data_IF_197237855808
#
_entry.id   IF_197237855808
#
_cell.length_a   1.000
_cell.length_b   1.000
_cell.length_c   1.000
_cell.angle_alpha   90.00
_cell.angle_beta   90.00
_cell.angle_gamma   90.00
#
_symmetry.space_group_name_H-M   'P 1'
#
loop_
_entity.id
_entity.type
_entity.pdbx_description
1 polymer ?
#
# COMPACT_ATOMS: atom_id res chain seq x y z
N UNK A 1 18.82 9.60 -25.68
CA UNK A 1 17.96 8.98 -25.51
C UNK A 1 16.45 9.54 -25.02
N UNK A 2 15.98 10.65 -24.54
CA UNK A 2 14.89 11.62 -23.85
C UNK A 2 14.26 12.07 -25.52
N UNK A 3 15.02 12.77 -26.58
CA UNK A 3 14.76 13.17 -27.58
C UNK A 3 14.49 12.18 -28.74
N UNK A 4 15.25 10.95 -28.71
CA UNK A 4 14.77 9.52 -29.60
C UNK A 4 13.03 9.07 -29.13
N UNK A 5 12.67 8.92 -28.13
CA UNK A 5 11.95 8.43 -27.09
C UNK A 5 10.66 9.41 -27.26
N UNK A 6 10.76 10.17 -27.30
CA UNK A 6 9.34 11.19 -27.13
C UNK A 6 8.74 11.59 -28.08
N UNK A 7 7.34 11.04 -28.14
CA UNK A 7 6.44 11.46 -29.27
C UNK A 7 6.22 12.67 -29.40
N UNK A 8 5.79 12.59 -30.70
CA UNK A 8 5.48 13.99 -31.86
C UNK A 8 4.49 15.03 -30.78
N UNK A 9 3.60 14.92 -30.41
CA UNK A 9 2.53 15.33 -29.37
C UNK A 9 3.10 15.95 -28.44
N UNK A 10 4.09 15.17 -27.68
CA UNK A 10 5.10 15.52 -26.46
C UNK A 10 6.41 16.33 -26.35
N UNK A 11 6.36 17.04 -27.61
CA UNK A 11 8.23 17.44 -27.44
C UNK A 11 8.12 18.43 -27.09
N UNK A 12 7.15 19.72 -27.59
CA UNK A 12 7.00 20.82 -26.83
C UNK A 12 6.82 20.87 -25.40
N UNK A 13 6.43 20.25 -24.92
CA UNK A 13 6.18 19.77 -23.17
C UNK A 13 7.73 19.31 -22.51
N UNK A 14 7.68 18.38 -23.33
CA UNK A 14 9.29 17.39 -22.45
C UNK A 14 10.42 19.11 -23.02
N UNK A 15 10.36 19.79 -24.23
CA UNK A 15 11.61 20.62 -24.41
C UNK A 15 11.44 21.60 -23.46
N UNK A 16 10.01 22.13 -22.90
CA UNK A 16 10.12 23.43 -21.93
C UNK A 16 10.35 22.83 -21.06
N UNK A 17 9.93 21.85 -20.07
CA UNK A 17 10.53 21.09 -18.40
C UNK A 17 12.19 20.99 -19.18
N UNK A 18 12.68 19.92 -19.95
CA UNK A 18 14.23 19.85 -19.83
C UNK A 18 15.13 21.36 -19.34
N UNK A 19 14.35 22.87 -20.41
CA UNK A 19 14.69 23.97 -19.95
C UNK A 19 14.59 24.32 -18.42
N UNK A 20 13.25 23.75 -17.88
CA UNK A 20 13.42 24.26 -16.54
C UNK A 20 13.78 23.84 -15.85
N UNK A 21 14.32 22.51 -15.38
CA UNK A 21 15.17 21.35 -15.21
C UNK A 21 16.91 21.85 -14.85
N UNK A 22 16.92 22.69 -16.65
CA UNK A 22 18.32 22.76 -16.66
C UNK A 22 18.73 24.07 -15.56
N UNK A 23 18.09 24.94 -15.04
CA UNK A 23 18.09 25.98 -14.30
C UNK A 23 18.20 25.45 -13.13
N UNK A 24 17.67 24.67 -12.70
CA UNK A 24 17.82 24.08 -10.80
C UNK A 24 19.05 23.37 -10.70
N UNK A 25 20.11 23.92 -9.54
CA UNK A 25 20.62 22.72 -9.52
C UNK A 25 20.83 21.69 -8.92
N UNK A 26 21.81 20.44 -8.20
CA UNK A 26 21.43 19.08 -8.03
C UNK A 26 20.73 19.20 -6.93
N UNK A 27 21.51 20.06 -5.72
CA UNK A 27 20.68 20.01 -4.35
C UNK A 27 19.16 20.38 -3.99
N UNK A 28 18.92 21.95 -5.07
CA UNK A 28 17.09 21.92 -5.37
C UNK A 28 15.79 20.73 -5.93
N UNK A 29 17.58 19.65 -6.37
CA UNK A 29 16.74 18.90 -7.45
C UNK A 29 16.25 17.60 -6.56
N UNK A 30 17.11 17.31 -5.79
CA UNK A 30 16.81 16.57 -4.63
C UNK A 30 16.40 16.27 -3.11
N UNK A 31 15.65 17.76 -2.97
CA UNK A 31 15.10 17.50 -1.70
C UNK A 31 14.02 16.71 -1.50
N UNK A 32 13.97 16.07 -0.37
CA UNK A 32 12.91 15.10 -0.20
C UNK A 32 11.42 15.60 0.12
N UNK A 33 11.70 16.86 0.38
CA UNK A 33 10.06 17.74 1.05
C UNK A 33 9.77 18.21 -0.31
N UNK A 34 10.02 18.38 -1.68
CA UNK A 34 9.86 19.30 -2.46
C UNK A 34 8.73 18.21 -3.32
N UNK A 35 7.83 18.78 -4.24
CA UNK A 35 6.72 18.84 -4.76
C UNK A 35 7.08 18.04 -5.91
N UNK A 36 7.35 17.09 -6.48
CA UNK A 36 7.32 15.74 -7.61
C UNK A 36 6.73 16.75 -8.96
N UNK A 37 7.92 16.84 -9.13
CA UNK A 37 7.55 17.57 -11.32
C UNK A 37 7.70 16.33 -12.03
N UNK A 38 7.33 16.52 -13.31
CA UNK A 38 7.95 15.85 -14.07
C UNK A 38 6.72 15.61 -15.58
N UNK A 39 6.97 15.18 -16.53
CA UNK A 39 6.21 15.25 -17.92
C UNK A 39 6.40 14.18 -18.62
N UNK A 40 5.29 13.50 -18.99
CA UNK A 40 5.41 12.39 -19.82
C UNK A 40 5.96 12.31 -20.76
N UNK A 41 6.67 11.46 -21.51
CA UNK A 41 7.22 11.42 -22.89
C UNK A 41 6.38 11.03 -24.11
N UNK A 42 5.34 10.52 -23.81
CA UNK A 42 4.46 9.43 -24.52
C UNK A 42 4.69 8.19 -25.07
N UNK A 43 6.00 7.85 -24.43
CA UNK A 43 6.31 6.85 -25.23
C UNK A 43 6.27 5.88 -23.56
N UNK A 44 6.35 4.11 -23.56
CA UNK A 44 6.29 3.35 -23.18
C UNK A 44 7.32 2.26 -22.94
N UNK A 45 7.71 1.85 -21.88
CA UNK A 45 9.37 0.69 -22.18
C UNK A 45 7.62 -0.68 -21.66
N UNK A 46 9.20 -1.72 -22.04
CA UNK A 46 7.81 -3.19 -21.68
C UNK A 46 8.39 -3.54 -20.65
N UNK A 47 8.12 -4.08 -19.42
CA UNK A 47 8.66 -4.69 -18.61
C UNK A 47 9.08 -6.27 -18.41
N UNK A 48 9.85 -6.32 -18.76
CA UNK A 48 10.73 -7.81 -19.04
C UNK A 48 10.36 -9.07 -18.29
N UNK A 49 9.54 -8.56 -17.20
CA UNK A 49 9.28 -9.83 -16.34
C UNK A 49 7.46 -10.15 -16.57
N UNK A 50 6.88 -8.92 -16.74
CA UNK A 50 5.41 -9.23 -16.86
C UNK A 50 5.05 -8.86 -18.40
N UNK A 51 5.80 -8.50 -19.34
CA UNK A 51 5.40 -7.95 -20.40
C UNK A 51 4.09 -6.98 -20.41
N UNK A 52 4.61 -5.89 -19.43
CA UNK A 52 3.19 -5.12 -19.46
C UNK A 52 4.40 -3.40 -19.71
N UNK A 53 3.24 -3.06 -20.11
CA UNK A 53 3.64 -1.40 -20.87
C UNK A 53 3.58 -0.52 -19.66
N UNK A 54 4.70 0.21 -19.28
CA UNK A 54 5.47 0.85 -18.24
C UNK A 54 5.48 2.18 -19.27
N UNK A 55 4.93 3.47 -18.72
CA UNK A 55 4.94 4.61 -19.18
C UNK A 55 6.32 5.41 -18.91
N UNK A 56 6.93 6.24 -19.87
CA UNK A 56 8.27 7.42 -19.15
C UNK A 56 8.02 8.19 -19.60
N UNK A 57 8.65 8.62 -18.06
CA UNK A 57 8.67 10.03 -17.72
C UNK A 57 9.68 10.93 -17.59
N UNK A 58 10.08 11.69 -17.81
CA UNK A 58 11.05 12.68 -17.54
C UNK A 58 10.90 13.54 -16.15
N UNK A 59 11.90 13.44 -14.90
CA UNK A 59 11.49 14.14 -13.69
C UNK A 59 13.27 14.64 -13.50
N UNK A 60 12.79 15.63 -12.36
CA UNK A 60 14.06 16.82 -11.57
C UNK A 60 14.67 15.69 -11.04
N UNK A 61 13.92 14.84 -9.87
CA UNK A 61 14.64 14.07 -9.25
C UNK A 61 15.26 13.07 -9.71
N UNK A 62 15.17 12.50 -11.20
CA UNK A 62 16.17 11.54 -11.72
C UNK A 62 17.47 11.98 -12.09
N UNK A 63 18.05 11.86 -11.44
CA UNK A 63 19.74 12.68 -11.83
C UNK A 63 20.45 11.61 -12.51
N UNK A 64 21.00 12.65 -13.66
CA UNK A 64 22.04 11.54 -14.98
C UNK A 64 22.87 11.55 -14.53
N UNK A 65 23.56 12.07 -13.65
CA UNK A 65 25.02 11.22 -12.91
C UNK A 65 24.84 9.88 -11.98
N UNK A 66 23.47 9.07 -12.31
CA UNK A 66 22.94 7.97 -11.54
C UNK A 66 22.79 7.38 -12.51
N UNK A 67 23.59 6.05 -12.34
CA UNK A 67 23.71 4.69 -13.20
C UNK A 67 23.88 5.22 -14.56
N UNK A 68 22.84 5.21 -15.66
CA UNK A 68 23.12 5.37 -17.00
C UNK A 68 21.98 6.41 -17.00
N UNK A 69 21.52 7.26 -15.88
CA UNK A 69 20.39 8.43 -16.21
C UNK A 69 19.30 7.91 -16.43
N UNK A 70 18.65 6.71 -16.94
CA UNK A 70 17.16 6.45 -16.59
C UNK A 70 16.84 5.24 -15.65
N UNK A 71 16.15 5.49 -14.89
CA UNK A 71 15.37 4.00 -13.75
C UNK A 71 14.48 3.28 -13.58
N UNK A 72 14.19 2.46 -13.34
CA UNK A 72 12.69 1.98 -13.37
C UNK A 72 12.71 2.54 -11.84
N UNK A 73 11.30 3.22 -12.02
CA UNK A 73 10.68 3.55 -10.28
C UNK A 73 9.42 2.17 -9.79
N UNK A 74 10.05 2.51 -8.59
CA UNK A 74 9.34 1.65 -7.46
C UNK A 74 8.54 1.97 -6.13
N UNK A 75 7.19 2.61 -6.95
CA UNK A 75 6.98 3.39 -5.83
C UNK A 75 5.76 2.98 -4.59
N UNK A 76 6.15 1.83 -4.88
CA UNK A 76 5.39 0.97 -3.65
C UNK A 76 6.77 0.89 -2.64
N UNK A 77 7.70 0.98 -2.80
CA UNK A 77 9.16 0.79 -1.77
C UNK A 77 9.88 1.79 -1.95
N UNK A 78 9.65 3.04 -2.39
CA UNK A 78 10.53 4.37 -2.26
C UNK A 78 9.85 5.31 -2.50
N UNK A 79 9.72 6.21 -1.27
CA UNK A 79 9.24 7.39 -0.78
C UNK A 79 8.98 8.46 -2.31
N UNK A 80 10.13 8.93 -2.82
CA UNK A 80 10.05 9.92 -3.98
C UNK A 80 9.35 9.20 -5.18
N UNK A 81 9.65 8.00 -5.50
CA UNK A 81 8.89 7.46 -6.47
C UNK A 81 7.19 7.48 -6.37
N UNK A 82 6.57 7.22 -4.87
CA UNK A 82 5.58 6.90 -4.24
C UNK A 82 4.76 8.50 -4.78
N UNK A 83 5.27 9.42 -3.91
CA UNK A 83 4.56 10.88 -4.24
C UNK A 83 4.77 11.22 -5.38
N UNK A 84 5.64 10.95 -6.75
CA UNK A 84 5.36 10.92 -7.85
C UNK A 84 3.94 10.39 -8.70
N UNK A 85 4.31 8.70 -8.35
CA UNK A 85 3.29 8.39 -9.15
C UNK A 85 2.08 8.60 -8.06
N UNK A 86 1.83 9.45 -6.69
CA UNK A 86 0.33 9.93 -6.33
C UNK A 86 0.02 10.73 -7.36
N UNK A 87 1.13 11.73 -7.39
CA UNK A 87 0.53 13.12 -8.19
C UNK A 87 0.18 12.78 -10.08
N UNK A 88 0.67 11.70 -10.39
CA UNK A 88 0.53 11.39 -12.29
C UNK A 88 -0.58 10.77 -11.80
N UNK A 89 -1.34 10.31 -10.86
CA UNK A 89 -2.11 8.75 -11.08
C UNK A 89 -1.71 7.58 -11.81
N UNK A 90 -0.53 7.35 -11.27
CA UNK A 90 0.57 5.90 -12.02
C UNK A 90 -0.08 4.98 -10.76
N UNK A 91 -0.31 3.95 -11.73
CA UNK A 91 -0.72 2.85 -10.57
C UNK A 91 0.59 2.53 -9.59
N UNK A 92 0.45 2.67 -8.26
CA UNK A 92 1.44 1.73 -7.28
C UNK A 92 1.12 0.22 -7.13
N UNK A 93 2.00 -0.68 -7.70
CA UNK A 93 1.92 -2.14 -7.58
C UNK A 93 3.30 -2.07 -6.15
N UNK A 94 2.64 -2.80 -5.10
CA UNK A 94 3.47 -3.70 -4.61
C UNK A 94 4.49 -4.84 -5.38
N UNK A 95 5.54 -5.09 -5.38
CA UNK A 95 6.42 -5.84 -6.36
C UNK A 95 7.37 -7.01 -5.39
N UNK A 96 7.54 -6.69 -4.08
CA UNK A 96 8.13 -7.50 -3.31
C UNK A 96 6.69 -7.52 -1.63
N UNK A 97 6.87 -8.72 -1.53
CA UNK A 97 5.99 -9.00 0.06
C UNK A 97 6.80 -8.95 1.14
N UNK A 98 5.64 -8.35 1.93
CA UNK A 98 6.69 -8.14 3.02
C UNK A 98 6.46 -9.55 4.39
N UNK A 99 7.54 -10.57 4.51
CA UNK A 99 7.80 -11.76 4.77
C UNK A 99 8.06 -11.79 6.37
N UNK A 100 7.31 -12.23 7.34
CA UNK A 100 7.64 -11.71 8.68
C UNK A 100 8.07 -13.20 9.36
N UNK A 101 9.11 -13.62 10.20
CA UNK A 101 9.70 -15.11 10.81
C UNK A 101 10.09 -15.99 9.67
N UNK A 102 10.58 -17.07 10.02
CA UNK A 102 10.66 -18.42 9.10
C UNK A 102 10.23 -19.21 8.95
N UNK A 103 10.61 -19.64 7.27
CA UNK A 103 9.50 -20.59 6.74
C UNK A 103 9.93 -22.07 7.61
N UNK A 104 8.68 -22.74 7.79
CA UNK A 104 8.96 -23.61 8.32
C UNK A 104 8.26 -25.19 7.06
N UNK A 105 8.93 -26.69 7.57
CA UNK A 105 8.12 -27.60 6.69
C UNK A 105 7.02 -27.57 7.35
N UNK A 106 6.00 -28.20 6.63
CA UNK A 106 4.31 -28.38 7.13
C UNK A 106 3.53 -27.37 7.46
N UNK A 107 3.99 -26.23 7.00
CA UNK A 107 2.94 -24.77 7.86
C UNK A 107 1.57 -25.20 7.12
N UNK A 108 0.81 -24.93 8.51
CA UNK A 108 -0.75 -24.67 7.93
C UNK A 108 -0.70 -23.42 7.18
N UNK A 109 -1.57 -23.33 6.08
CA UNK A 109 -1.65 -22.27 5.01
C UNK A 109 -2.74 -21.83 5.53
N UNK A 110 -3.14 -19.98 5.99
CA UNK A 110 -4.21 -19.03 5.86
C UNK A 110 -4.74 -18.12 5.64
N UNK A 111 -5.05 -17.58 5.38
CA UNK A 111 -6.03 -16.23 4.77
C UNK A 111 -6.40 -14.97 5.57
N UNK A 112 -5.42 -13.90 5.93
CA UNK A 112 -6.39 -13.57 6.94
C UNK A 112 -6.59 -11.65 6.56
N UNK A 113 -7.18 -11.04 7.48
CA UNK A 113 -7.66 -9.74 6.86
C UNK A 113 -6.88 -9.07 8.44
N UNK A 114 -6.13 -7.55 7.68
CA UNK A 114 -6.21 -7.09 9.15
C UNK A 114 -7.05 -5.29 8.99
N UNK A 115 -7.71 -5.18 9.30
CA UNK A 115 -8.65 -3.99 9.31
C UNK A 115 -8.49 -2.93 10.35
N UNK A 116 -7.81 -1.71 9.59
CA UNK A 116 -7.90 -0.18 10.65
C UNK A 116 -9.11 0.75 10.46
N UNK A 117 -8.89 1.02 11.71
CA UNK A 117 -10.62 1.63 11.32
C UNK A 117 -9.66 3.17 11.86
N UNK A 118 -10.28 4.12 10.74
CA UNK A 118 -9.77 5.75 11.67
C UNK A 118 -10.75 6.50 11.82
N UNK A 119 -11.32 7.09 12.86
CA UNK A 119 -11.86 8.25 13.39
C UNK A 119 -11.35 9.35 13.13
N UNK A 120 -11.83 10.45 11.99
CA UNK A 120 -11.09 11.83 11.24
C UNK A 120 -11.71 12.77 12.05
N UNK A 121 -12.51 12.53 12.88
CA UNK A 121 -13.20 13.91 14.13
C UNK A 121 -12.43 13.84 14.85
N UNK A 122 -11.54 12.75 15.79
CA UNK A 122 -10.94 12.60 17.17
C UNK A 122 -9.86 12.58 16.47
N UNK A 123 -9.27 12.26 15.59
CA UNK A 123 -7.68 11.69 14.82
C UNK A 123 -7.26 10.87 15.58
N UNK A 124 -8.48 9.21 15.95
CA UNK A 124 -7.63 8.54 16.14
C UNK A 124 -7.83 7.36 15.37
N UNK A 125 -6.99 6.04 16.27
CA UNK A 125 -6.98 4.83 15.11
C UNK A 125 -8.09 3.80 16.33
N UNK A 126 -9.22 2.95 16.22
CA UNK A 126 -9.54 2.48 16.79
C UNK A 126 -8.89 0.73 16.49
N UNK A 127 -8.61 0.74 18.20
CA UNK A 127 -8.02 -0.63 18.45
C UNK A 127 -8.72 -1.55 19.57
N UNK A 128 -8.58 -2.91 19.52
CA UNK A 128 -8.78 -3.96 20.45
C UNK A 128 -7.94 -4.37 21.64
N UNK A 129 -8.89 -4.02 22.76
CA UNK A 129 -8.05 -4.12 23.79
C UNK A 129 -7.39 -6.03 24.01
N UNK A 130 -6.42 -6.22 24.12
CA UNK A 130 -5.92 -7.92 23.96
C UNK A 130 -5.73 -8.30 25.55
N UNK A 131 -6.55 -8.94 26.43
CA UNK A 131 -6.02 -8.56 27.82
C UNK A 131 -5.15 -9.59 27.70
N UNK A 132 -5.43 -11.16 27.48
CA UNK A 132 -4.22 -12.20 27.67
C UNK A 132 -2.77 -11.75 27.44
N UNK A 133 -2.54 -10.84 26.65
CA UNK A 133 -1.06 -10.11 26.35
C UNK A 133 -0.89 -8.65 26.51
N UNK A 134 -1.93 -8.25 27.17
CA UNK A 134 -1.54 -6.52 27.59
C UNK A 134 -0.71 -5.22 26.85
N UNK A 135 -1.91 -6.11 25.29
CA UNK A 135 -1.86 -5.33 24.40
C UNK A 135 -2.98 -4.65 24.18
N UNK A 136 -2.81 -3.85 22.06
CA UNK A 136 -3.83 -3.34 21.30
C UNK A 136 -3.49 -3.87 20.27
N UNK A 137 -4.98 -4.63 19.84
CA UNK A 137 -4.27 -4.84 18.23
C UNK A 137 -5.46 -4.13 17.33
N UNK A 138 -5.13 -3.99 16.05
CA UNK A 138 -6.16 -3.67 15.19
C UNK A 138 -6.78 -5.07 15.07
N UNK A 139 -8.02 -4.81 14.35
CA UNK A 139 -8.71 -5.46 14.07
C UNK A 139 -8.43 -6.87 12.99
N UNK A 140 -8.72 -8.07 13.75
CA UNK A 140 -8.06 -9.54 12.68
C UNK A 140 -9.32 -10.14 12.38
N UNK A 141 -8.94 -10.62 10.97
CA UNK A 141 -9.92 -11.97 10.97
C UNK A 141 -9.35 -12.87 10.12
N UNK A 142 -10.27 -14.24 10.08
CA UNK A 142 -9.44 -15.48 8.72
C UNK A 142 -10.75 -15.31 7.88
N UNK A 143 -10.23 -14.96 6.68
CA UNK A 143 -11.23 -15.26 5.71
C UNK A 143 -12.29 -16.03 5.53
N UNK A 144 -13.25 -16.65 5.57
CA UNK A 144 -14.04 -17.96 5.38
C UNK A 144 -13.86 -17.84 3.88
N UNK A 145 -14.83 -19.31 3.82
CA UNK A 145 -15.53 -19.70 2.18
C UNK A 145 -16.38 -19.11 1.65
N UNK A 146 -16.08 -18.19 0.32
CA UNK A 146 -17.01 -17.52 -0.36
C UNK A 146 -17.29 -16.20 0.20
N UNK A 147 -16.19 -15.41 1.16
CA UNK A 147 -16.07 -14.37 0.93
C UNK A 147 -14.72 -13.74 0.27
N UNK A 148 -15.22 -12.16 0.25
CA UNK A 148 -13.63 -11.55 -0.20
C UNK A 148 -12.43 -11.18 0.62
N UNK A 149 -11.28 -11.05 0.77
CA UNK A 149 -10.96 -10.33 1.82
C UNK A 149 -11.51 -9.27 2.64
N UNK A 150 -12.46 -8.06 1.35
CA UNK A 150 -12.90 -6.84 2.00
C UNK A 150 -13.92 -7.32 2.58
N UNK A 151 -15.09 -8.24 2.22
CA UNK A 151 -16.78 -8.74 2.83
C UNK A 151 -15.93 -8.84 4.28
N UNK A 152 -14.88 -10.12 4.54
CA UNK A 152 -14.24 -10.43 5.83
C UNK A 152 -13.94 -9.17 6.17
N UNK A 153 -13.23 -8.29 6.04
CA UNK A 153 -12.99 -6.93 6.91
C UNK A 153 -14.17 -6.12 7.45
N UNK A 154 -15.17 -5.83 6.72
CA UNK A 154 -16.26 -5.24 6.98
C UNK A 154 -17.05 -6.18 8.01
N UNK A 155 -17.18 -7.29 7.94
CA UNK A 155 -17.79 -8.31 8.77
C UNK A 155 -17.36 -8.56 9.63
N UNK A 156 -15.86 -8.73 10.20
CA UNK A 156 -15.00 -8.38 11.48
C UNK A 156 -15.16 -7.10 11.85
N UNK A 157 -15.17 -6.15 10.90
CA UNK A 157 -15.44 -4.57 11.98
C UNK A 157 -17.08 -4.37 12.65
N UNK A 158 -17.78 -4.81 12.15
CA UNK A 158 -19.20 -4.89 12.65
C UNK A 158 -19.33 -5.85 13.63
N UNK A 159 -18.91 -7.14 13.21
CA UNK A 159 -18.77 -8.19 14.68
C UNK A 159 -18.05 -7.39 15.85
N UNK A 160 -16.94 -7.00 15.39
CA UNK A 160 -16.10 -6.63 17.20
C UNK A 160 -16.50 -5.46 17.42
N UNK A 161 -16.83 -4.42 16.56
CA UNK A 161 -16.72 -2.83 17.23
C UNK A 161 -18.31 -2.69 17.13
N UNK A 162 -19.09 -3.07 16.38
CA UNK A 162 -20.88 -2.58 16.08
C UNK A 162 -20.64 -1.48 14.92
N UNK A 163 -20.23 -1.08 14.43
CA UNK A 163 -19.59 0.00 13.38
C UNK A 163 -20.15 -0.62 12.05
N UNK A 164 -20.83 0.22 11.04
CA UNK A 164 -21.52 -0.57 10.08
C UNK A 164 -21.18 0.99 8.98
N UNK A 165 -21.09 2.03 9.54
CA UNK A 165 -21.04 3.02 8.41
C UNK A 165 -19.86 3.57 8.54
N UNK A 166 -18.81 2.58 7.19
CA UNK A 166 -17.76 3.01 7.14
C UNK A 166 -17.37 2.74 5.72
N UNK A 167 -15.67 3.96 5.30
CA UNK A 167 -15.74 3.82 4.43
C UNK A 167 -14.49 3.55 4.14
N UNK A 168 -14.13 2.56 2.32
CA UNK A 168 -12.72 1.94 2.43
C UNK A 168 -11.79 3.25 2.15
N UNK A 169 -11.12 3.57 2.50
CA UNK A 169 -10.14 4.27 2.02
C UNK A 169 -8.61 4.00 1.62
N UNK A 170 -8.44 2.51 1.67
CA UNK A 170 -7.15 2.40 1.30
C UNK A 170 -6.57 0.92 1.55
N UNK A 171 -7.05 0.09 0.75
CA UNK A 171 -5.95 -1.80 0.54
C UNK A 171 -4.97 -1.59 0.92
N UNK A 172 -4.22 -2.05 1.94
CA UNK A 172 -2.64 -1.79 2.03
C UNK A 172 -1.72 -2.83 1.72
N UNK A 173 -0.71 -2.90 1.16
CA UNK A 173 0.38 -4.07 1.23
C UNK A 173 -0.27 -5.34 2.13
N UNK A 174 -0.34 -6.28 1.04
CA UNK A 174 0.20 -7.88 1.57
C UNK A 174 1.24 -8.01 2.46
N UNK A 175 1.10 -8.82 3.61
CA UNK A 175 2.11 -9.12 4.87
C UNK A 175 2.12 -10.84 4.71
N UNK A 176 3.01 -11.14 4.46
CA UNK A 176 3.18 -13.03 5.17
C UNK A 176 4.04 -13.33 6.08
N UNK A 177 3.24 -13.62 7.50
CA UNK A 177 3.42 -14.12 8.58
C UNK A 177 3.59 -15.34 8.72
N UNK A 178 4.96 -16.03 9.44
CA UNK A 178 5.61 -17.44 9.43
C UNK A 178 5.75 -17.49 10.99
N UNK A 179 4.96 -18.30 11.54
CA UNK A 179 4.92 -18.45 13.14
C UNK A 179 4.88 -19.81 13.85
N UNK A 180 5.05 -20.18 15.00
CA UNK A 180 5.02 -21.48 15.39
C UNK A 180 3.46 -20.86 16.53
N UNK A 181 2.27 -21.31 16.82
CA UNK A 181 1.22 -21.23 17.69
C UNK A 181 1.66 -22.31 18.94
N UNK A 182 1.91 -22.12 19.47
CA UNK A 182 2.25 -23.15 21.02
C UNK A 182 0.82 -23.69 21.62
N UNK A 183 -0.27 -22.64 21.16
CA UNK A 183 -1.63 -23.37 21.84
C UNK A 183 -1.96 -24.51 20.84
N UNK A 184 -1.35 -24.76 19.61
CA UNK A 184 -2.20 -25.62 18.69
C UNK A 184 -0.92 -26.95 18.51
N UNK A 185 0.22 -26.60 18.79
CA UNK A 185 1.31 -27.12 18.64
C UNK A 185 1.48 -27.07 17.04
N UNK A 186 1.73 -26.24 16.34
CA UNK A 186 1.60 -26.04 14.81
C UNK A 186 2.54 -24.76 14.34
N UNK A 187 3.46 -24.72 13.07
CA UNK A 187 3.87 -23.74 12.73
C UNK A 187 2.53 -23.32 11.44
N UNK A 188 2.20 -22.15 11.24
CA UNK A 188 1.82 -21.65 10.21
C UNK A 188 2.20 -20.75 9.48
N UNK A 189 1.42 -20.33 8.05
CA UNK A 189 1.89 -19.25 7.29
C UNK A 189 0.68 -18.28 7.07
N UNK A 190 0.49 -17.47 7.34
CA UNK A 190 -0.91 -16.37 7.08
C UNK A 190 -0.15 -15.14 6.27
N UNK A 191 -1.19 -15.30 4.90
CA UNK A 191 -1.16 -14.09 4.41
C UNK A 191 -2.10 -13.07 4.78
N UNK A 192 -1.87 -11.98 5.26
CA UNK A 192 -2.85 -10.86 5.65
C UNK A 192 -3.18 -9.63 4.52
N UNK A 193 -4.00 -9.67 4.52
CA UNK A 193 -4.59 -8.30 3.50
C UNK A 193 -5.14 -7.00 4.58
N UNK A 194 -4.43 -5.77 4.49
CA UNK A 194 -4.49 -4.74 4.99
C UNK A 194 -5.50 -4.18 4.82
N UNK A 195 -6.49 -3.14 5.33
CA UNK A 195 -7.71 -2.39 5.02
C UNK A 195 -7.25 -0.83 6.02
N UNK A 196 -7.56 -0.18 5.01
CA UNK A 196 -7.87 1.62 5.98
C UNK A 196 -9.30 2.05 5.58
N UNK A 197 -10.13 2.00 6.52
CA UNK A 197 -11.50 2.55 6.79
C UNK A 197 -11.03 4.18 7.44
N UNK A 198 -12.27 4.91 7.32
CA UNK A 198 -12.95 5.88 7.77
C UNK A 198 -14.15 5.47 8.48
N UNK A 199 -14.34 6.23 9.99
CA UNK A 199 -15.41 6.09 10.46
C UNK A 199 -16.50 7.28 10.01
N UNK A 200 -17.88 6.57 9.07
CA UNK A 200 -18.42 8.12 8.81
C UNK A 200 -19.79 8.70 9.90
N UNK A 201 -20.12 7.76 10.86
CA UNK A 201 -20.63 8.14 11.74
C UNK A 201 -20.13 6.87 12.74
N UNK A 202 -20.85 7.61 13.88
CA UNK A 202 -20.90 7.03 15.69
C UNK A 202 -21.73 5.56 15.83
N UNK A 203 -22.82 5.51 14.41
CA UNK A 203 -23.92 4.79 14.25
C UNK A 203 -23.19 3.12 14.65
N UNK A 204 -23.46 2.58 15.65
CA UNK A 204 -23.10 1.00 15.99
C UNK A 204 -24.60 0.15 16.28
N UNK A 205 -24.59 -0.73 15.37
CA UNK A 205 -25.68 -1.53 15.72
C UNK A 205 -25.37 -2.81 16.69
N UNK A 206 -25.76 -3.28 17.50
CA UNK A 206 -26.19 -3.65 18.37
C UNK A 206 -26.57 -5.25 17.87
N UNK A 207 -25.50 -6.10 17.57
CA UNK A 207 -25.77 -7.34 17.37
C UNK A 207 -25.57 -8.51 18.45
N UNK A 208 -26.50 -9.32 18.86
CA UNK A 208 -25.97 -9.94 20.05
C UNK A 208 -25.09 -10.66 19.88
N UNK A 209 -24.00 -10.31 20.86
CA UNK A 209 -22.55 -11.10 20.98
C UNK A 209 -23.23 -12.07 21.74
N UNK A 210 -22.90 -13.27 21.96
CA UNK A 210 -22.80 -14.56 22.53
C UNK A 210 -22.48 -13.92 24.02
N UNK A 211 -22.43 -14.52 25.09
CA UNK A 211 -22.51 -14.00 26.13
C UNK A 211 -21.21 -14.60 26.78
N UNK A 212 -20.28 -15.50 25.84
CA UNK A 212 -18.82 -16.13 26.35
C UNK A 212 -17.87 -15.20 26.10
N UNK A 213 -17.59 -14.52 25.08
CA UNK A 213 -16.26 -13.69 25.36
C UNK A 213 -16.29 -12.33 25.98
N UNK A 214 -15.85 -12.76 27.15
CA UNK A 214 -15.37 -11.47 27.95
C UNK A 214 -13.59 -11.12 27.20
N UNK A 215 -14.26 -9.52 26.60
CA UNK A 215 -12.70 -8.95 26.09
C UNK A 215 -12.46 -8.24 27.28
#
# INVERSE_FOLDING_TARGET
LVNEITTKEHIEEVKAYKEECSLKNEMERTELNKEKTGVFTGAYAINPVNNQKIPIYISDYVLASYGTGAIMAVPAHDERDYDFAKKFNIPIIQVLEEVTGDSHENETKKNSIVAILYDEKNNKYLTLNWHELGGRLFIGGTIQENETALECAKREIREETGYTDIELIHELPKINHHYYAYNKDKYFNIESTGFLFKLVSDKVEKEHREEDETF
#
